data_IF_075279153720
#
_entry.id   IF_075279153720
#
_cell.length_a   1.000
_cell.length_b   1.000
_cell.length_c   1.000
_cell.angle_alpha   90.00
_cell.angle_beta   90.00
_cell.angle_gamma   90.00
#
_symmetry.space_group_name_H-M   'P 1'
#
loop_
_entity.id
_entity.type
_entity.pdbx_description
1 polymer ?
#
# COMPACT_ATOMS: atom_id res chain seq x y z
N UNK A 1 -4.89 2.52 7.57
CA UNK A 1 -4.49 2.29 6.51
C UNK A 1 -5.67 2.40 5.18
N UNK A 2 -5.11 2.83 4.38
CA UNK A 2 -5.94 3.14 2.93
C UNK A 2 -5.66 2.09 1.80
N UNK A 3 -6.30 1.29 0.84
CA UNK A 3 -6.23 1.06 -0.33
C UNK A 3 -6.76 1.99 -1.17
N UNK A 4 -7.08 1.41 -2.24
CA UNK A 4 -7.34 2.41 -3.67
C UNK A 4 -9.12 1.98 -3.84
N UNK A 5 -9.65 1.39 -3.10
CA UNK A 5 -11.18 1.25 -2.32
C UNK A 5 -11.61 2.89 -2.52
N UNK A 6 -10.39 3.74 -1.88
CA UNK A 6 -11.01 5.24 -1.80
C UNK A 6 -10.90 5.80 -2.99
N UNK A 7 -9.93 5.50 -3.97
CA UNK A 7 -10.38 6.06 -5.24
C UNK A 7 -11.21 5.72 -6.08
N UNK A 8 -11.66 4.67 -5.70
CA UNK A 8 -12.69 3.62 -6.69
C UNK A 8 -14.13 4.55 -6.02
N UNK A 9 -14.17 4.47 -5.15
CA UNK A 9 -15.51 5.58 -4.19
C UNK A 9 -16.09 6.89 -5.24
N UNK A 10 -16.85 7.41 -5.81
CA UNK A 10 -16.93 8.68 -6.26
C UNK A 10 -16.48 8.56 -7.84
N UNK A 11 -15.55 8.16 -7.82
CA UNK A 11 -14.91 7.75 -9.67
C UNK A 11 -15.40 6.65 -10.20
N UNK A 12 -15.71 5.70 -9.45
CA UNK A 12 -16.28 4.26 -10.63
C UNK A 12 -14.78 3.54 -10.49
N UNK A 13 -14.86 2.98 -11.33
CA UNK A 13 -14.09 2.12 -12.23
C UNK A 13 -12.66 2.94 -13.13
N UNK A 14 -13.31 3.99 -12.84
CA UNK A 14 -12.21 5.14 -13.54
C UNK A 14 -10.81 5.13 -12.94
N UNK A 15 -11.11 4.90 -11.67
CA UNK A 15 -9.81 4.76 -10.72
C UNK A 15 -9.26 3.88 -10.41
N UNK A 16 -9.02 2.10 -10.68
CA UNK A 16 -9.10 1.22 -10.56
C UNK A 16 -7.54 0.73 -11.44
N UNK A 17 -7.03 0.24 -10.30
CA UNK A 17 -5.52 -0.84 -10.50
C UNK A 17 -5.87 -1.44 -11.77
N UNK A 18 -6.79 -2.53 -11.77
CA UNK A 18 -6.78 -3.61 -12.86
C UNK A 18 -7.01 -3.28 -13.95
N UNK A 19 -8.11 -1.81 -14.29
CA UNK A 19 -8.20 -1.08 -15.53
C UNK A 19 -7.08 -0.82 -15.71
N UNK A 20 -5.98 -0.14 -15.14
CA UNK A 20 -4.79 0.34 -15.63
C UNK A 20 -3.97 -0.45 -16.09
N UNK A 21 -3.82 -1.88 -15.31
CA UNK A 21 -2.82 -3.25 -15.81
C UNK A 21 -3.89 -3.28 -17.11
N UNK A 22 -4.76 -3.37 -17.40
CA UNK A 22 -5.39 -3.82 -18.62
C UNK A 22 -5.51 -3.04 -20.17
N UNK A 23 -5.33 -1.79 -19.25
CA UNK A 23 -4.83 -0.84 -20.63
C UNK A 23 -3.40 -0.69 -20.89
N UNK A 24 -2.49 -0.96 -19.98
CA UNK A 24 -0.97 -1.55 -20.03
C UNK A 24 -1.31 -3.35 -20.70
N UNK A 25 -1.87 -3.23 -20.78
CA UNK A 25 -1.68 -5.11 -21.48
C UNK A 25 -2.25 -4.95 -23.07
N UNK A 26 -2.85 -4.15 -23.23
CA UNK A 26 -3.33 -3.45 -24.54
C UNK A 26 -2.13 -3.26 -25.29
N UNK A 27 -1.25 -2.24 -24.57
CA UNK A 27 -0.09 -1.61 -25.29
C UNK A 27 1.36 -2.33 -25.31
N UNK A 28 0.95 -3.95 -24.83
CA UNK A 28 1.73 -5.19 -24.99
C UNK A 28 1.34 -6.21 -25.76
N UNK A 29 0.20 -5.55 -26.74
CA UNK A 29 -0.30 -6.69 -27.52
C UNK A 29 -0.87 -7.88 -26.95
N UNK A 30 -1.39 -7.92 -26.11
CA UNK A 30 -1.43 -8.60 -24.78
C UNK A 30 -3.60 -8.32 -24.82
N UNK A 31 -4.83 -8.71 -25.67
CA UNK A 31 -5.97 -8.40 -25.55
C UNK A 31 -7.01 -8.90 -24.51
N UNK A 32 -7.23 -8.61 -24.00
CA UNK A 32 -7.79 -9.48 -22.78
C UNK A 32 -8.71 -7.88 -22.17
N UNK A 33 -10.15 -8.26 -21.88
CA UNK A 33 -11.28 -7.31 -21.51
C UNK A 33 -10.99 -7.31 -19.81
N UNK A 34 -10.43 -8.22 -19.48
CA UNK A 34 -10.26 -8.19 -17.82
C UNK A 34 -9.38 -9.14 -17.21
N UNK A 35 -8.63 -8.82 -16.24
CA UNK A 35 -7.65 -9.94 -15.38
C UNK A 35 -8.23 -11.08 -15.43
N UNK A 36 -7.94 -12.09 -15.91
CA UNK A 36 -7.89 -13.43 -16.57
C UNK A 36 -8.55 -14.15 -14.57
N UNK A 37 -9.97 -14.69 -14.76
CA UNK A 37 -9.79 -15.50 -13.48
C UNK A 37 -8.91 -16.91 -12.86
N UNK A 38 -8.14 -16.61 -11.74
CA UNK A 38 -7.44 -17.18 -11.46
C UNK A 38 -5.63 -16.96 -11.23
N UNK A 39 -5.50 -15.69 -12.22
CA UNK A 39 -4.31 -14.78 -11.82
C UNK A 39 -4.75 -13.66 -11.58
N UNK A 40 -3.43 -13.59 -10.22
CA UNK A 40 -3.45 -12.23 -9.26
C UNK A 40 -2.71 -11.36 -10.27
N UNK A 41 -3.61 -9.61 -9.55
CA UNK A 41 -2.76 -8.90 -10.37
C UNK A 41 -1.09 -8.76 -10.30
N UNK A 42 -0.90 -9.27 -9.62
CA UNK A 42 0.85 -9.24 -9.49
C UNK A 42 1.54 -10.33 -10.51
N UNK A 43 0.61 -11.29 -10.77
CA UNK A 43 1.12 -12.55 -11.68
C UNK A 43 0.86 -11.95 -13.15
N UNK A 44 -0.48 -11.04 -13.03
CA UNK A 44 -0.40 -10.49 -14.32
C UNK A 44 0.14 -9.53 -14.93
N UNK A 45 0.50 -8.67 -13.99
CA UNK A 45 1.83 -7.58 -14.58
C UNK A 45 2.89 -8.34 -14.49
N UNK A 46 3.82 -9.43 -13.78
CA UNK A 46 4.91 -10.20 -14.32
C UNK A 46 5.23 -10.92 -15.79
N UNK A 47 3.26 -11.49 -15.98
CA UNK A 47 3.12 -11.65 -17.39
C UNK A 47 3.58 -10.62 -18.43
N UNK A 48 2.60 -9.57 -18.53
CA UNK A 48 3.00 -8.50 -19.21
C UNK A 48 4.12 -7.69 -19.15
N UNK A 49 5.24 -8.12 -18.02
CA UNK A 49 6.84 -7.44 -18.35
C UNK A 49 7.24 -8.73 -18.86
N UNK A 50 7.40 -10.36 -18.90
CA UNK A 50 7.49 -11.05 -19.66
C UNK A 50 7.34 -10.89 -21.58
N UNK A 51 6.21 -10.52 -21.32
CA UNK A 51 5.90 -10.41 -22.87
C UNK A 51 5.99 -9.62 -23.59
N UNK A 52 6.61 -8.43 -23.11
CA UNK A 52 7.30 -7.22 -23.44
C UNK A 52 8.66 -7.58 -23.62
N UNK A 53 9.27 -8.13 -22.69
CA UNK A 53 10.72 -8.74 -22.91
C UNK A 53 11.02 -9.49 -24.13
N UNK A 54 10.47 -10.12 -25.01
CA UNK A 54 10.71 -11.00 -25.96
C UNK A 54 10.79 -9.99 -27.00
N UNK A 55 12.43 -10.80 -27.94
CA UNK A 55 12.30 -10.05 -28.92
C UNK A 55 11.38 -9.90 -30.24
N UNK A 56 11.11 -9.09 -30.83
CA UNK A 56 10.68 -9.06 -32.28
C UNK A 56 11.19 -9.83 -32.85
N UNK A 57 11.07 -10.84 -33.52
CA UNK A 57 11.59 -11.31 -34.64
C UNK A 57 12.07 -10.89 -36.07
N UNK A 58 11.96 -9.65 -36.19
CA UNK A 58 12.15 -8.42 -36.96
C UNK A 58 13.04 -7.43 -36.30
N UNK A 59 14.19 -7.22 -36.91
CA UNK A 59 15.26 -6.21 -36.23
C UNK A 59 14.90 -4.53 -36.35
N UNK A 60 13.74 -4.15 -36.43
CA UNK A 60 13.63 -2.59 -36.31
C UNK A 60 14.14 -2.14 -34.93
N UNK A 61 15.44 -1.36 -35.03
CA UNK A 61 16.28 -0.82 -33.86
C UNK A 61 15.18 0.24 -33.28
N UNK A 62 14.02 0.44 -32.93
CA UNK A 62 13.05 1.38 -32.63
C UNK A 62 12.26 0.99 -31.23
N UNK A 63 12.47 0.04 -30.85
CA UNK A 63 12.15 -0.42 -29.10
C UNK A 63 12.20 0.58 -28.12
N UNK A 64 12.00 1.54 -28.09
CA UNK A 64 11.27 2.23 -26.72
C UNK A 64 10.82 1.72 -26.21
N UNK A 65 11.49 0.63 -24.93
CA UNK A 65 11.86 -0.19 -24.26
C UNK A 65 10.74 0.49 -23.54
N UNK A 66 9.72 0.14 -23.27
CA UNK A 66 8.02 0.65 -22.67
C UNK A 66 8.57 0.09 -21.20
N UNK A 67 9.14 1.33 -20.64
CA UNK A 67 8.98 0.87 -18.49
C UNK A 67 7.23 1.01 -18.12
N UNK A 68 7.23 -0.47 -17.70
CA UNK A 68 5.38 -0.44 -17.49
C UNK A 68 5.38 -0.07 -16.18
N UNK A 69 6.31 0.41 -14.68
CA UNK A 69 6.08 1.53 -13.95
C UNK A 69 6.12 2.16 -14.23
N UNK A 70 6.55 2.89 -15.25
CA UNK A 70 6.73 4.36 -15.96
C UNK A 70 5.47 4.87 -16.28
N UNK A 71 5.10 3.97 -17.32
CA UNK A 71 3.26 3.64 -18.15
C UNK A 71 2.22 3.97 -17.09
N UNK A 72 2.37 3.12 -16.25
CA UNK A 72 1.35 2.72 -14.82
C UNK A 72 1.43 4.28 -14.25
N UNK A 73 2.69 4.93 -13.58
CA UNK A 73 2.70 6.18 -13.22
C UNK A 73 2.10 7.52 -14.23
N UNK A 74 2.11 6.61 -15.42
CA UNK A 74 1.49 8.21 -16.25
C UNK A 74 -0.13 7.96 -16.76
N UNK A 75 -0.33 6.95 -16.27
CA UNK A 75 -2.11 6.53 -16.44
C UNK A 75 -2.83 6.99 -15.14
N UNK A 76 -2.13 7.16 -13.68
CA UNK A 76 -2.88 7.62 -12.76
C UNK A 76 -2.31 8.85 -12.80
N UNK A 77 -1.76 9.88 -13.53
CA UNK A 77 -1.27 11.41 -12.99
C UNK A 77 -2.45 11.98 -12.82
N UNK A 78 -3.48 11.55 -13.62
CA UNK A 78 -4.49 13.27 -13.90
C UNK A 78 -5.80 12.51 -12.83
N UNK A 79 -5.17 11.45 -11.55
CA UNK A 79 -6.27 11.21 -10.58
C UNK A 79 -6.47 12.51 -9.65
N UNK A 80 -7.93 13.01 -9.50
CA UNK A 80 -7.65 14.07 -8.30
C UNK A 80 -8.15 13.78 -7.24
N UNK A 81 -8.35 14.35 -6.32
CA UNK A 81 -9.11 14.27 -5.11
C UNK A 81 -10.25 15.08 -5.59
N UNK A 82 -10.90 14.02 -4.41
CA UNK A 82 -12.41 14.02 -4.03
C UNK A 82 -12.85 14.03 -2.79
N UNK A 83 -14.29 14.95 -2.84
CA UNK A 83 -14.66 15.00 -1.67
C UNK A 83 -14.35 14.36 0.07
N UNK A 84 -14.50 13.06 -0.46
CA UNK A 84 -14.24 12.41 1.00
C UNK A 84 -12.95 12.08 1.05
N UNK A 85 -12.24 12.36 0.43
CA UNK A 85 -10.63 11.60 0.46
C UNK A 85 -9.94 13.32 1.12
N UNK A 86 -10.97 14.50 0.94
CA UNK A 86 -10.55 15.77 1.31
C UNK A 86 -10.60 15.65 3.02
N UNK A 87 -12.17 15.02 3.03
CA UNK A 87 -12.66 14.98 4.40
C UNK A 87 -11.95 13.94 5.27
N UNK A 88 -11.91 12.92 4.75
CA UNK A 88 -10.76 11.33 5.91
C UNK A 88 -9.59 11.83 5.89
N UNK A 89 -8.70 13.14 4.94
CA UNK A 89 -7.48 13.51 4.97
C UNK A 89 -7.41 14.84 6.06
N UNK A 90 -8.63 15.87 5.93
CA UNK A 90 -8.61 16.67 6.94
C UNK A 90 -8.64 16.35 8.58
N UNK A 91 -9.72 14.68 8.89
CA UNK A 91 -9.70 14.45 10.05
C UNK A 91 -8.66 14.34 10.35
N UNK A 92 -7.91 13.15 9.43
CA UNK A 92 -6.52 12.93 10.01
C UNK A 92 -5.28 13.93 10.66
N UNK A 93 -5.40 14.93 9.40
CA UNK A 93 -4.41 16.16 9.94
C UNK A 93 -4.83 16.43 11.49
N UNK A 94 -6.06 16.80 11.38
CA UNK A 94 -6.90 17.42 12.59
C UNK A 94 -6.34 16.84 14.15
N UNK A 95 -6.29 15.19 14.02
CA UNK A 95 -6.35 14.29 14.74
C UNK A 95 -4.45 14.23 14.95
N UNK A 96 -3.77 14.56 13.65
CA UNK A 96 -2.23 13.56 14.23
C UNK A 96 -2.27 12.19 13.83
N UNK A 97 -2.83 12.14 12.76
CA UNK A 97 -3.15 10.37 12.86
C UNK A 97 -1.89 10.08 11.57
N UNK A 98 -1.43 9.26 11.63
CA UNK A 98 -0.55 9.02 10.83
C UNK A 98 -1.40 7.64 10.09
N UNK A 99 -0.79 8.07 8.52
CA UNK A 99 -1.79 7.68 7.08
C UNK A 99 -0.85 7.02 6.59
N UNK A 100 -1.48 5.63 6.31
CA UNK A 100 -0.42 4.24 5.30
C UNK A 100 -0.60 4.37 4.54
N UNK A 101 -0.89 4.06 3.57
CA UNK A 101 -1.56 3.42 2.01
C UNK A 101 -0.89 2.58 0.80
N UNK A 102 -1.18 1.57 0.24
CA UNK A 102 -0.83 0.79 -0.88
C UNK A 102 -1.03 1.91 -2.02
N UNK A 103 -1.58 2.50 -2.30
CA UNK A 103 -1.54 3.49 -3.61
C UNK A 103 -0.44 4.53 -3.40
N UNK A 104 -0.17 4.58 -4.89
CA UNK A 104 1.54 5.20 -5.58
C UNK A 104 0.88 6.52 -5.55
N UNK A 105 -0.46 7.03 -6.41
CA UNK A 105 -0.32 8.31 -6.71
C UNK A 105 -0.44 9.06 -5.48
N UNK A 106 -0.94 10.64 -5.64
CA UNK A 106 -0.16 11.94 -4.79
C UNK A 106 -1.80 12.13 -4.24
N UNK A 107 -3.14 11.69 -4.85
CA UNK A 107 -4.73 11.84 -4.54
C UNK A 107 -4.55 11.96 -2.84
N UNK A 108 -4.20 11.29 -2.10
CA UNK A 108 -4.14 11.47 -0.63
C UNK A 108 -3.65 12.58 0.13
N UNK A 109 -2.36 12.73 -0.06
CA UNK A 109 -0.82 13.69 -0.39
C UNK A 109 -1.56 15.49 -0.84
N UNK A 110 -2.29 15.48 -1.77
CA UNK A 110 -3.02 16.28 -2.15
C UNK A 110 -4.41 16.84 -1.44
N UNK A 111 -5.20 15.96 -1.10
CA UNK A 111 -6.16 16.33 -0.63
C UNK A 111 -5.94 16.97 0.75
N UNK A 112 -5.14 16.41 1.60
CA UNK A 112 -4.41 16.82 2.92
C UNK A 112 -3.43 18.27 3.01
N UNK A 113 -3.12 18.45 1.80
CA UNK A 113 -2.51 19.86 1.28
C UNK A 113 -0.56 19.89 1.85
N UNK A 114 -0.58 18.51 1.76
CA UNK A 114 0.93 17.79 1.75
C UNK A 114 1.91 18.35 1.21
N UNK A 115 3.44 18.44 1.36
CA UNK A 115 4.68 18.82 1.13
C UNK A 115 5.12 17.31 1.12
N UNK A 116 6.23 16.83 0.31
CA UNK A 116 6.97 16.00 0.19
C UNK A 116 7.78 16.05 1.04
N UNK A 117 8.47 15.23 1.55
CA UNK A 117 9.52 14.72 2.55
C UNK A 117 10.32 13.71 2.48
N UNK A 118 11.83 14.01 2.55
CA UNK A 118 12.85 13.18 2.42
C UNK A 118 13.78 13.41 3.30
N UNK A 119 14.08 12.31 4.00
CA UNK A 119 14.58 12.97 5.65
C UNK A 119 15.86 12.99 5.32
N UNK A 120 16.90 13.73 5.13
CA UNK A 120 18.55 14.02 4.70
C UNK A 120 19.05 13.11 5.07
N UNK A 121 19.08 13.31 6.84
CA UNK A 121 19.88 12.07 7.57
C UNK A 121 19.69 10.62 7.47
N UNK A 122 18.75 10.11 6.56
CA UNK A 122 18.59 8.71 6.92
C UNK A 122 19.11 8.12 5.66
N UNK A 123 19.18 7.04 5.19
CA UNK A 123 19.52 6.15 4.29
C UNK A 123 18.62 6.25 3.32
N UNK A 124 18.93 6.50 1.98
CA UNK A 124 17.74 6.43 1.06
C UNK A 124 17.61 5.63 -0.44
N UNK A 125 17.02 4.88 -0.62
CA UNK A 125 16.88 4.51 -2.25
C UNK A 125 15.75 4.51 -2.40
N UNK A 126 15.25 4.87 -4.31
CA UNK A 126 14.86 5.33 -4.85
C UNK A 126 13.77 3.66 -5.17
N UNK A 127 14.05 2.54 -5.05
CA UNK A 127 13.45 1.50 -4.63
C UNK A 127 12.89 1.60 -3.12
N UNK A 128 13.49 1.59 -2.32
CA UNK A 128 12.81 1.41 -1.12
C UNK A 128 12.73 2.78 -0.73
N UNK A 129 11.77 3.79 -0.98
CA UNK A 129 11.75 5.24 -0.05
C UNK A 129 10.93 4.81 1.15
N UNK A 130 10.78 3.85 2.27
CA UNK A 130 10.43 3.33 3.17
C UNK A 130 10.35 4.66 4.45
N UNK A 131 11.18 5.63 4.17
CA UNK A 131 11.37 7.27 4.96
C UNK A 131 10.81 8.37 4.43
N UNK A 132 10.20 8.01 3.51
CA UNK A 132 10.01 9.07 2.59
C UNK A 132 8.46 9.17 3.21
N UNK A 133 7.95 10.62 3.03
CA UNK A 133 6.18 11.13 3.60
C UNK A 133 5.76 12.05 2.57
N UNK A 134 4.44 11.91 2.93
CA UNK A 134 4.03 13.47 2.99
C UNK A 134 3.36 14.19 4.06
N UNK A 135 3.53 15.42 4.37
CA UNK A 135 3.71 15.96 5.72
C UNK A 135 3.69 17.62 5.53
N UNK A 136 3.16 17.96 6.66
CA UNK A 136 3.07 19.57 6.76
C UNK A 136 4.56 20.33 7.90
N UNK A 137 4.79 19.13 8.38
CA UNK A 137 6.00 19.45 9.84
C UNK A 137 6.71 17.89 9.99
N UNK A 138 8.41 17.82 9.89
CA UNK A 138 8.84 17.35 9.56
C UNK A 138 9.09 16.52 11.35
N UNK A 139 8.70 15.40 11.31
CA UNK A 139 8.83 14.96 12.25
C UNK A 139 9.93 13.91 12.36
N UNK A 140 10.43 13.09 13.72
CA UNK A 140 11.84 12.40 13.65
C UNK A 140 10.70 11.52 14.12
N UNK A 141 10.28 11.25 15.10
CA UNK A 141 9.48 9.58 14.74
C UNK A 141 7.95 9.64 14.46
N UNK A 142 8.08 8.80 13.61
CA UNK A 142 6.40 8.71 12.50
C UNK A 142 5.43 8.30 13.39
N UNK A 143 5.64 8.02 15.12
CA UNK A 143 4.05 7.76 15.72
C UNK A 143 3.81 9.00 16.02
N UNK A 144 4.66 10.38 16.43
CA UNK A 144 4.43 11.40 17.20
C UNK A 144 3.06 12.15 16.02
N UNK A 145 2.75 11.70 15.14
CA UNK A 145 2.05 12.67 14.84
C UNK A 145 1.84 12.28 12.90
N UNK A 146 1.05 13.12 12.42
CA UNK A 146 0.20 13.44 11.04
C UNK A 146 1.78 12.91 10.11
N UNK A 147 1.58 11.93 8.92
CA UNK A 147 2.21 11.49 7.81
C UNK A 147 1.65 10.72 6.96
N UNK A 148 1.55 10.70 5.83
CA UNK A 148 1.34 9.56 4.93
C UNK A 148 2.33 9.05 3.89
N UNK A 149 2.55 7.56 4.19
CA UNK A 149 3.62 6.53 4.02
C UNK A 149 2.87 5.45 2.70
N UNK A 150 3.49 5.32 1.78
CA UNK A 150 3.50 4.68 0.39
C UNK A 150 3.76 3.36 0.55
N UNK A 151 3.26 2.57 1.17
CA UNK A 151 3.90 0.80 1.66
C UNK A 151 4.05 0.14 0.04
N UNK A 152 3.58 0.64 -0.78
CA UNK A 152 3.50 -0.20 -2.37
C UNK A 152 4.45 0.50 -3.37
N UNK A 153 5.43 1.55 -2.49
CA UNK A 153 5.82 2.85 -3.51
C UNK A 153 4.86 3.70 -3.75
N UNK A 154 5.49 4.89 -4.38
CA UNK A 154 4.99 6.27 -5.15
C UNK A 154 5.72 6.67 -6.30
N UNK A 155 4.88 7.00 -7.09
CA UNK A 155 4.76 7.70 -8.72
C UNK A 155 5.84 8.17 -8.97
N UNK A 156 6.93 9.15 -7.53
CA UNK A 156 7.30 10.23 -7.50
C UNK A 156 8.88 9.25 -7.56
N UNK A 157 8.62 8.13 -7.29
CA UNK A 157 9.70 6.98 -7.48
C UNK A 157 9.36 5.68 -8.22
N UNK A 158 9.58 6.03 -9.81
CA UNK A 158 8.98 5.01 -10.36
C UNK A 158 9.82 3.32 -10.01
N UNK A 159 11.08 3.27 -9.80
CA UNK A 159 11.42 1.79 -9.39
C UNK A 159 11.28 1.38 -7.79
N UNK A 160 10.06 2.51 -7.19
CA UNK A 160 9.85 1.99 -5.99
C UNK A 160 8.75 1.13 -6.13
N UNK A 161 7.28 1.22 -7.35
CA UNK A 161 6.62 0.68 -7.56
C UNK A 161 6.18 -0.77 -7.34
N UNK A 162 5.25 -0.82 -6.53
CA UNK A 162 5.75 -2.81 -6.32
C UNK A 162 4.69 -3.08 -7.21
N UNK A 163 4.20 -3.88 -8.63
CA UNK A 163 2.94 -4.08 -9.36
C UNK A 163 3.50 -6.02 -9.36
N UNK A 164 4.60 -6.18 -8.85
CA UNK A 164 4.70 -7.72 -9.71
C UNK A 164 4.88 -8.56 -8.26
N UNK A 165 5.51 -10.06 -8.65
CA UNK A 165 5.06 -11.05 -7.25
C UNK A 165 6.89 -11.06 -6.88
N UNK A 166 7.61 -10.86 -8.20
CA UNK A 166 9.05 -10.44 -7.18
C UNK A 166 9.33 -8.90 -6.64
N UNK A 167 8.38 -7.59 -7.03
CA UNK A 167 9.19 -6.51 -6.13
C UNK A 167 8.30 -7.00 -4.80
N UNK A 168 6.88 -7.23 -4.56
CA UNK A 168 6.70 -8.01 -2.99
C UNK A 168 8.07 -9.08 -2.46
N UNK A 169 8.34 -9.66 -3.03
CA UNK A 169 9.18 -10.91 -2.53
C UNK A 169 10.40 -10.18 -2.09
N UNK A 170 11.24 -9.02 -2.78
CA UNK A 170 11.91 -7.88 -2.16
C UNK A 170 11.55 -7.34 -1.18
N UNK A 171 10.16 -6.73 -1.18
CA UNK A 171 10.05 -6.23 -0.09
C UNK A 171 10.11 -7.27 1.27
N UNK A 172 9.72 -8.02 1.33
CA UNK A 172 9.67 -9.18 2.21
C UNK A 172 11.24 -9.34 2.58
N UNK A 173 11.70 -9.80 1.75
CA UNK A 173 12.65 -9.79 2.46
C UNK A 173 13.96 -8.55 2.86
N UNK A 174 13.47 -7.30 2.42
CA UNK A 174 14.09 -6.23 2.84
C UNK A 174 13.81 -6.43 4.62
N UNK A 175 12.18 -6.07 4.73
CA UNK A 175 11.71 -6.04 5.91
C UNK A 175 12.21 -6.94 7.16
N UNK A 176 12.13 -8.07 6.60
CA UNK A 176 13.23 -9.33 7.52
C UNK A 176 13.75 -9.26 7.93
N UNK A 177 14.66 -8.80 7.25
CA UNK A 177 16.37 -7.81 7.75
C UNK A 177 16.08 -7.33 8.85
N UNK A 178 15.67 -6.23 8.58
CA UNK A 178 15.05 -5.33 9.86
C UNK A 178 14.10 -5.96 11.33
N UNK A 179 13.14 -7.04 11.04
CA UNK A 179 12.68 -7.93 11.89
C UNK A 179 12.97 -9.02 12.34
N UNK A 180 14.64 -9.19 12.04
CA UNK A 180 14.81 -10.65 12.58
C UNK A 180 16.51 -11.15 11.85
N UNK A 181 16.80 -10.23 11.13
CA UNK A 181 18.44 -10.59 10.60
C UNK A 181 19.30 -9.36 10.68
N UNK A 182 18.74 -8.48 11.79
CA UNK A 182 20.27 -6.84 11.76
C UNK A 182 20.83 -7.01 13.12
N UNK A 183 21.80 -6.36 13.50
CA UNK A 183 22.39 -6.23 14.74
C UNK A 183 21.72 -5.37 15.91
N UNK A 184 20.57 -4.77 15.03
CA UNK A 184 19.56 -4.02 15.96
C UNK A 184 17.88 -4.35 15.16
N UNK A 185 17.77 -5.22 15.78
CA UNK A 185 16.36 -6.07 14.99
C UNK A 185 15.07 -5.71 15.91
N UNK A 186 13.84 -5.53 15.38
CA UNK A 186 12.49 -5.45 16.05
C UNK A 186 12.27 -6.10 17.33
N UNK A 187 12.57 -7.49 17.05
CA UNK A 187 12.10 -8.97 17.96
C UNK A 187 13.29 -8.64 18.86
N UNK A 188 14.79 -8.00 19.26
CA UNK A 188 15.79 -8.27 20.02
C UNK A 188 15.32 -6.83 20.64
N UNK A 189 14.88 -5.19 20.32
CA UNK A 189 14.78 -4.26 20.71
C UNK A 189 14.61 -4.40 22.30
N UNK A 190 15.80 -3.54 22.55
CA UNK A 190 15.16 -3.29 24.03
C UNK A 190 13.82 -2.28 24.07
N UNK A 191 13.94 -1.40 23.70
CA UNK A 191 13.29 -0.11 23.57
C UNK A 191 12.84 0.34 22.39
N UNK A 192 11.43 0.89 22.21
CA UNK A 192 10.53 0.88 20.97
C UNK A 192 11.71 1.57 19.93
N UNK A 193 12.44 2.65 19.66
CA UNK A 193 12.78 3.52 18.79
C UNK A 193 14.32 2.80 18.01
N UNK A 194 14.53 2.19 19.06
CA UNK A 194 16.08 1.37 18.95
C UNK A 194 15.84 0.06 17.62
N UNK A 195 16.05 0.18 16.65
CA UNK A 195 15.87 -0.86 15.33
C UNK A 195 15.94 -0.20 14.47
N UNK A 196 16.52 -0.52 13.28
CA UNK A 196 16.81 -0.31 11.92
C UNK A 196 15.62 0.67 10.92
N UNK A 197 14.50 0.23 10.93
CA UNK A 197 13.00 0.48 10.91
C UNK A 197 12.27 1.30 11.51
N UNK A 198 12.85 2.13 12.88
CA UNK A 198 11.94 2.90 13.35
C UNK A 198 11.85 4.17 12.83
N UNK A 199 12.49 4.56 11.94
CA UNK A 199 12.11 5.98 11.52
C UNK A 199 11.11 5.68 9.37
N UNK A 200 10.54 4.73 9.70
CA UNK A 200 10.02 4.28 8.88
C UNK A 200 8.26 4.08 9.06
N UNK A 201 7.40 4.03 8.10
CA UNK A 201 6.44 3.38 7.72
C UNK A 201 6.22 2.17 8.62
N UNK A 202 7.22 0.52 8.85
CA UNK A 202 7.19 -0.10 9.06
C UNK A 202 6.81 -0.01 10.81
N UNK A 203 7.44 0.81 11.43
CA UNK A 203 7.18 1.06 12.63
C UNK A 203 5.60 1.63 12.85
N UNK A 204 5.04 1.99 12.36
CA UNK A 204 3.91 2.59 12.35
C UNK A 204 2.77 1.09 12.61
N UNK A 205 3.05 0.07 11.65
CA UNK A 205 2.97 -0.93 11.87
C UNK A 205 2.80 -1.65 13.20
N UNK A 206 3.79 -1.80 13.69
CA UNK A 206 3.85 -2.56 15.03
C UNK A 206 3.75 -1.74 16.16
N UNK A 207 3.37 -0.01 16.11
CA UNK A 207 3.67 0.71 17.28
C UNK A 207 2.75 1.37 17.50
N UNK A 208 1.57 1.41 16.40
CA UNK A 208 0.07 1.63 16.33
C UNK A 208 -0.77 1.24 16.23
N UNK A 209 -2.27 1.56 16.66
CA UNK A 209 -3.65 1.29 16.66
C UNK A 209 -3.42 0.82 14.98
N UNK A 210 -4.39 -0.05 13.90
CA UNK A 210 -4.58 -0.11 12.99
C UNK A 210 -5.88 -0.11 12.48
N UNK A 211 -6.63 1.12 11.87
CA UNK A 211 -7.65 1.08 11.08
C UNK A 211 -7.56 0.82 9.80
N UNK A 212 -8.04 -0.38 9.43
CA UNK A 212 -7.72 -0.98 7.76
C UNK A 212 -9.16 -0.64 7.02
N UNK A 213 -9.02 0.08 5.92
CA UNK A 213 -10.12 0.11 4.83
C UNK A 213 -10.00 0.06 3.30
N UNK A 214 -10.98 0.64 2.61
CA UNK A 214 -10.27 0.65 0.97
C UNK A 214 -9.26 -0.77 0.72
N UNK A 215 -9.03 -1.92 1.26
CA UNK A 215 -7.94 -2.77 0.97
C UNK A 215 -8.89 -4.13 0.30
N UNK A 216 -8.81 -5.01 -0.19
CA UNK A 216 -8.92 -5.99 -0.73
C UNK A 216 -8.32 -6.91 0.27
N UNK A 217 -6.83 -6.90 0.38
CA UNK A 217 -6.30 -7.70 0.98
C UNK A 217 -6.63 -9.39 0.91
N UNK A 218 -7.19 -9.85 -0.57
CA UNK A 218 -7.01 -10.80 -0.75
C UNK A 218 -5.29 -11.91 -0.81
N UNK A 219 -5.63 -12.98 -1.37
CA UNK A 219 -4.31 -13.84 -1.39
C UNK A 219 -3.11 -13.22 -2.06
N UNK A 220 -3.54 -12.70 -2.83
CA UNK A 220 -2.25 -11.79 -3.48
C UNK A 220 -1.79 -10.83 -2.61
N UNK A 221 -2.16 -10.52 -1.79
CA UNK A 221 -1.68 -9.18 -1.23
C UNK A 221 -0.30 -9.86 -0.17
N UNK A 222 0.40 -10.17 -0.47
CA UNK A 222 1.48 -11.02 0.46
C UNK A 222 2.22 -10.49 1.08
N UNK A 223 2.57 -9.41 0.62
CA UNK A 223 3.32 -8.79 1.55
C UNK A 223 2.87 -7.50 2.87
N UNK A 224 1.45 -7.64 2.56
CA UNK A 224 0.76 -7.10 3.59
C UNK A 224 0.40 -8.36 4.78
N UNK A 225 -0.03 -9.02 4.21
CA UNK A 225 -0.58 -10.19 5.16
C UNK A 225 0.25 -10.79 5.76
N UNK A 226 1.90 -10.67 5.26
CA UNK A 226 2.88 -11.56 5.99
C UNK A 226 3.25 -10.24 7.06
N UNK A 227 3.40 -9.18 6.94
CA UNK A 227 3.59 -8.07 8.04
C UNK A 227 2.40 -8.26 8.77
N UNK A 228 1.27 -8.51 8.50
CA UNK A 228 0.27 -8.71 9.75
C UNK A 228 0.38 -9.85 10.64
N UNK A 229 1.07 -11.35 9.78
CA UNK A 229 1.41 -12.28 10.57
C UNK A 229 2.60 -11.38 11.53
N UNK A 230 3.16 -11.00 10.84
CA UNK A 230 5.03 -10.28 11.85
C UNK A 230 4.31 -9.68 13.24
N UNK A 231 3.41 -8.54 13.24
CA UNK A 231 2.49 -7.95 13.88
C UNK A 231 2.43 -9.19 15.02
N UNK A 232 1.47 -10.22 14.74
CA UNK A 232 0.74 -10.72 15.49
C UNK A 232 1.33 -11.56 16.12
N UNK A 233 2.73 -11.82 15.54
CA UNK A 233 3.92 -12.62 16.32
C UNK A 233 4.54 -12.05 17.16
N UNK A 234 4.92 -10.72 16.94
CA UNK A 234 5.94 -9.97 17.80
C UNK A 234 4.82 -9.05 18.56
N UNK A 235 3.75 -9.45 18.98
CA UNK A 235 2.34 -9.12 19.96
C UNK A 235 2.26 -10.37 20.85
N UNK A 236 2.36 -11.29 20.00
CA UNK A 236 2.75 -12.64 20.95
C UNK A 236 3.90 -12.69 21.62
N UNK A 237 5.50 -12.15 21.73
CA UNK A 237 6.17 -12.35 22.12
C UNK A 237 6.20 -11.30 23.14
N UNK A 238 5.82 -9.59 22.75
CA UNK A 238 5.63 -8.78 23.63
C UNK A 238 4.33 -8.28 24.40
N UNK A 239 2.89 -8.88 24.84
CA UNK A 239 1.60 -8.39 24.78
C UNK A 239 1.98 -7.12 24.78
N UNK A 240 2.69 -6.61 26.52
CA UNK A 240 2.56 -4.97 26.94
C UNK A 240 2.63 -4.03 25.38
N UNK A 241 3.16 -4.40 24.16
CA UNK A 241 3.13 -3.86 23.91
C UNK A 241 1.71 -3.99 22.54
N UNK A 242 1.30 -4.54 22.97
CA UNK A 242 0.58 -4.71 21.97
C UNK A 242 -0.98 -3.82 21.54
N UNK A 243 -0.92 -3.84 20.08
CA UNK A 243 -2.05 -2.95 19.82
C UNK A 243 -3.26 -3.46 18.96
N UNK A 244 -4.36 -2.55 19.51
CA UNK A 244 -5.49 -2.94 18.82
C UNK A 244 -6.06 -2.95 17.04
N UNK A 245 -6.56 -3.73 15.93
CA UNK A 245 -6.37 -3.80 14.88
C UNK A 245 -7.57 -3.94 14.18
N UNK A 246 -8.59 -3.07 13.56
CA UNK A 246 -9.69 -2.89 12.47
C UNK A 246 -9.81 -3.11 11.40
N UNK A 247 -10.43 -4.06 10.37
CA UNK A 247 -10.31 -4.38 8.95
C UNK A 247 -12.16 -4.10 8.47
N UNK A 248 -12.24 -2.80 8.00
CA UNK A 248 -13.50 -2.44 7.75
C UNK A 248 -13.92 -2.83 6.47
N UNK A 249 -15.38 -3.74 6.17
CA UNK A 249 -15.18 -4.02 4.49
C UNK A 249 -16.24 -4.45 4.40
N UNK A 250 -17.16 -3.79 3.08
CA UNK A 250 -18.01 -4.32 2.34
C UNK A 250 -18.51 -5.38 1.79
N UNK A 251 -19.27 -6.58 2.69
CA UNK A 251 -19.49 -7.86 1.69
C UNK A 251 -19.74 -7.65 0.29
N UNK A 252 -19.68 -8.59 -0.43
CA UNK A 252 -19.74 -9.02 -1.51
C UNK A 252 -20.54 -10.34 -2.12
N UNK A 253 -21.45 -10.31 -2.63
CA UNK A 253 -22.77 -11.02 -2.80
C UNK A 253 -21.91 -12.60 -3.29
N UNK A 254 -20.99 -11.93 -4.38
CA UNK A 254 -20.06 -13.37 -4.84
C UNK A 254 -19.03 -13.54 -4.79
N UNK A 255 -18.63 -12.86 -3.23
CA UNK A 255 -17.25 -13.36 -3.28
C UNK A 255 -16.67 -14.53 -2.19
N UNK A 256 -16.53 -15.84 -3.38
CA UNK A 256 -16.43 -17.04 -2.46
C UNK A 256 -15.23 -17.16 -1.33
N UNK A 257 -14.36 -16.44 -1.67
CA UNK A 257 -12.80 -15.86 -0.44
C UNK A 257 -13.54 -15.02 0.69
N UNK A 258 -14.51 -14.57 0.52
CA UNK A 258 -14.65 -13.89 1.94
C UNK A 258 -14.52 -14.39 3.54
N UNK A 259 -14.95 -15.79 3.26
CA UNK A 259 -14.94 -16.54 4.66
C UNK A 259 -12.99 -16.58 5.05
N UNK A 260 -12.19 -17.22 4.19
CA UNK A 260 -10.79 -17.46 3.95
C UNK A 260 -10.26 -15.94 4.80
N UNK A 261 -10.67 -14.97 3.92
CA UNK A 261 -10.17 -13.55 4.43
C UNK A 261 -10.46 -13.51 5.74
N UNK A 262 -11.42 -13.78 6.50
CA UNK A 262 -11.89 -12.77 7.44
C UNK A 262 -11.20 -14.49 8.66
N UNK A 263 -11.55 -15.46 8.29
CA UNK A 263 -10.42 -16.49 9.02
C UNK A 263 -9.47 -15.65 9.29
N UNK A 264 -8.65 -15.56 8.68
CA UNK A 264 -7.04 -15.45 8.27
C UNK A 264 -6.74 -13.70 9.19
N UNK A 265 -7.92 -12.59 9.24
CA UNK A 265 -7.74 -11.46 9.77
C UNK A 265 -8.00 -11.79 11.03
N UNK A 266 -8.81 -12.53 11.51
CA UNK A 266 -9.15 -12.30 13.37
C UNK A 266 -8.33 -13.63 13.81
N UNK A 267 -7.49 -14.45 12.74
CA UNK A 267 -6.81 -15.28 13.63
C UNK A 267 -5.03 -14.82 13.55
N UNK A 268 -4.85 -13.41 13.56
CA UNK A 268 -3.59 -12.85 13.12
C UNK A 268 -4.24 -11.45 14.25
N UNK A 269 -5.54 -11.66 15.06
CA UNK A 269 -5.73 -10.60 16.01
C UNK A 269 -6.25 -9.13 15.50
N UNK A 270 -7.00 -9.00 14.13
CA UNK A 270 -7.44 -8.33 13.84
C UNK A 270 -9.31 -8.37 13.58
N UNK A 271 -10.17 -7.68 14.33
CA UNK A 271 -11.34 -7.21 14.30
C UNK A 271 -11.89 -6.51 13.12
N UNK A 272 -12.60 -7.88 12.27
CA UNK A 272 -13.38 -7.49 11.26
C UNK A 272 -14.75 -6.83 11.38
N UNK A 273 -14.98 -5.63 10.86
CA UNK A 273 -16.42 -4.31 11.36
C UNK A 273 -16.49 -4.16 9.54
N UNK A 274 -18.37 -5.40 9.63
CA UNK A 274 -18.92 -5.03 8.11
C UNK A 274 -19.11 -3.60 8.36
N UNK A 275 -19.72 -2.60 7.25
CA UNK A 275 -19.95 -1.44 6.48
C UNK A 275 -20.33 -1.69 5.30
N UNK A 276 -21.24 -0.96 5.08
CA UNK A 276 -21.15 -0.55 3.38
C UNK A 276 -20.35 0.97 3.23
N UNK A 277 -20.04 0.73 1.80
CA UNK A 277 -19.09 2.31 1.30
C UNK A 277 -19.84 3.71 1.58
N UNK A 278 -21.11 3.74 1.74
CA UNK A 278 -21.15 5.15 2.57
C UNK A 278 -20.58 5.33 3.95
N UNK A 279 -21.10 4.43 4.70
CA UNK A 279 -20.67 4.28 6.08
C UNK A 279 -19.23 4.26 6.11
N UNK A 280 -18.50 3.83 5.70
CA UNK A 280 -17.04 3.58 5.40
C UNK A 280 -16.25 5.68 5.17
N UNK A 281 -17.27 5.78 3.65
CA UNK A 281 -16.38 7.01 2.62
C UNK A 281 -17.63 8.43 3.53
N UNK A 282 -18.38 8.21 3.73
CA UNK A 282 -19.38 9.61 3.87
C UNK A 282 -19.81 9.52 5.44
N UNK A 283 -19.12 8.62 6.46
CA UNK A 283 -19.49 8.70 7.82
C UNK A 283 -19.20 10.09 8.31
N UNK A 284 -20.02 10.91 9.13
CA UNK A 284 -20.15 11.97 9.56
C UNK A 284 -19.00 12.33 10.64
N UNK A 285 -18.73 11.15 11.30
CA UNK A 285 -17.32 10.55 12.41
C UNK A 285 -15.98 11.20 11.16
N UNK A 286 -16.32 11.51 10.19
CA UNK A 286 -14.33 12.17 9.83
C UNK A 286 -15.03 13.47 10.07
N UNK A 287 -15.77 14.28 10.10
CA UNK A 287 -16.18 15.71 9.90
C UNK A 287 -16.25 15.96 11.64
N UNK A 288 -16.46 15.34 12.24
CA UNK A 288 -16.05 15.29 13.78
C UNK A 288 -14.71 15.78 13.89
#
# INVERSE_FOLDING_TARGET
MIGNGINIHGAGNRNSWERLLVQIAHHCAVDVPSVPKGTALTEFYDVLEMKRSSPTADGDDQNITLNLQAEFCRLMERWEPLLHHHTIMNWAVRHGVPVLTTNFEEVLSEAAGCDFIRPPELPFTDFYPWSCRFANQLLDDPCDGFGIWHINGMRRYQRSIRLGLSHYMGSVQRARTWLHRGEVNLFNAKNRPDWDGARTWVHLIFNKPLLIFGLGLTEAEVFLRWLLIERARYFRKFPERAHPAWYVYTPEVDDTSEAGKLFFLEGVGITSVKADYAEIYESPSWAA
#
